data_IF_666144464900
#
_entry.id   IF_666144464900
#
_cell.length_a   1.000
_cell.length_b   1.000
_cell.length_c   1.000
_cell.angle_alpha   90.00
_cell.angle_beta   90.00
_cell.angle_gamma   90.00
#
_symmetry.space_group_name_H-M   'P 1'
#
loop_
_entity.id
_entity.type
_entity.pdbx_description
1 polymer ?
#
# COMPACT_ATOMS: atom_id res chain seq x y z
N UNK A 1 16.16 15.81 10.85
CA UNK A 1 15.66 14.38 11.57
C UNK A 1 15.18 14.13 9.67
N UNK A 2 16.04 12.96 9.23
CA UNK A 2 15.55 12.60 8.11
C UNK A 2 14.31 11.25 8.14
N UNK A 3 13.30 11.39 7.92
CA UNK A 3 12.34 10.81 7.56
C UNK A 3 12.72 9.50 6.46
N UNK A 4 12.96 8.50 6.73
CA UNK A 4 13.55 7.37 6.09
C UNK A 4 11.95 7.06 5.69
N UNK A 5 11.70 7.14 4.45
CA UNK A 5 10.33 6.34 4.04
C UNK A 5 10.41 5.14 3.55
N UNK A 6 9.99 4.31 4.19
CA UNK A 6 10.41 3.02 3.91
C UNK A 6 9.20 2.31 3.33
N UNK A 7 9.57 2.37 1.73
CA UNK A 7 8.50 1.62 1.34
C UNK A 7 8.93 -0.19 1.00
N UNK A 8 8.31 -0.75 1.64
CA UNK A 8 8.76 -2.55 1.70
C UNK A 8 7.41 -2.89 -0.18
N UNK A 9 8.05 -3.16 -0.93
CA UNK A 9 7.55 -4.34 -1.88
C UNK A 9 7.21 -5.56 -1.35
N UNK A 10 6.70 -5.88 -1.35
CA UNK A 10 5.69 -7.74 -1.45
C UNK A 10 5.28 -7.80 -2.46
N UNK A 11 5.68 -9.10 -3.05
CA UNK A 11 5.59 -9.73 -4.33
C UNK A 11 4.65 -10.78 -3.97
N UNK A 12 3.47 -11.00 -3.65
CA UNK A 12 2.63 -12.30 -3.60
C UNK A 12 2.33 -12.52 -4.80
N UNK A 13 2.04 -14.01 -4.86
CA UNK A 13 2.28 -14.94 -6.43
C UNK A 13 0.25 -15.26 -6.49
N UNK A 14 -0.10 -14.68 -7.51
CA UNK A 14 -1.75 -15.27 -7.37
C UNK A 14 -2.31 -14.54 -8.92
N UNK A 15 -2.79 -15.12 -9.66
CA UNK A 15 -3.16 -14.80 -10.53
C UNK A 15 -4.85 -13.83 -10.66
N UNK A 16 -4.90 -13.81 -9.34
CA UNK A 16 -6.27 -12.61 -8.85
C UNK A 16 -6.30 -11.79 -7.51
N UNK A 17 -5.34 -11.44 -7.92
CA UNK A 17 -5.13 -10.29 -6.69
C UNK A 17 -6.28 -9.08 -7.13
N UNK A 18 -7.34 -9.37 -5.95
CA UNK A 18 -7.79 -8.18 -5.73
C UNK A 18 -7.46 -7.49 -4.42
N UNK A 19 -7.61 -6.72 -4.14
CA UNK A 19 -7.40 -5.46 -3.40
C UNK A 19 -8.09 -5.77 -1.66
N UNK A 20 -9.17 -6.62 -1.84
CA UNK A 20 -9.64 -7.20 -1.11
C UNK A 20 -8.80 -8.20 -0.68
N UNK A 21 -8.26 -9.28 -1.07
CA UNK A 21 -6.99 -10.31 -1.15
C UNK A 21 -5.93 -9.74 -0.08
N UNK A 22 -5.39 -8.70 -1.04
CA UNK A 22 -4.19 -7.85 -0.58
C UNK A 22 -4.18 -7.86 0.83
N UNK A 23 -5.21 -7.12 1.32
CA UNK A 23 -6.17 -6.47 3.00
C UNK A 23 -6.38 -7.68 3.64
N UNK A 24 -7.09 -8.67 3.19
CA UNK A 24 -7.10 -9.92 3.70
C UNK A 24 -5.71 -10.35 4.16
N UNK A 25 -4.56 -10.45 3.69
CA UNK A 25 -3.61 -10.97 3.84
C UNK A 25 -2.69 -10.32 4.95
N UNK A 26 -2.71 -9.17 5.12
CA UNK A 26 -1.95 -7.91 5.68
C UNK A 26 -3.03 -8.49 7.14
N UNK A 27 -4.18 -8.53 7.34
CA UNK A 27 -5.25 -8.58 8.61
C UNK A 27 -4.03 -10.16 8.84
N UNK A 28 -4.04 -11.27 8.09
CA UNK A 28 -3.43 -12.56 8.34
C UNK A 28 -2.55 -12.41 9.26
N UNK A 29 -1.56 -12.04 8.50
CA UNK A 29 -0.14 -11.14 9.26
C UNK A 29 -0.41 -10.39 10.98
N UNK A 30 -1.43 -10.08 11.37
CA UNK A 30 -1.73 -9.66 12.50
C UNK A 30 -1.79 -7.91 12.57
N UNK A 31 -1.72 -7.37 10.96
CA UNK A 31 -1.98 -5.78 11.20
C UNK A 31 -3.44 -5.83 11.28
N UNK A 32 -3.81 -4.26 11.88
CA UNK A 32 -4.72 -3.79 12.06
C UNK A 32 -5.47 -2.92 10.97
N UNK A 33 -6.06 -3.39 9.95
CA UNK A 33 -6.49 -3.14 8.45
C UNK A 33 -8.02 -1.99 8.62
N UNK A 34 -7.72 -0.93 7.88
CA UNK A 34 -8.62 0.44 7.88
C UNK A 34 -9.07 0.13 6.38
N UNK A 35 -9.91 -0.30 5.66
CA UNK A 35 -10.59 -0.69 4.31
C UNK A 35 -10.91 0.89 3.91
N UNK A 36 -11.00 1.45 2.73
CA UNK A 36 -11.55 2.84 2.63
C UNK A 36 -12.97 1.74 1.83
N UNK A 37 -13.67 3.01 2.20
CA UNK A 37 -15.19 2.10 1.63
C UNK A 37 -15.33 2.27 -0.14
N UNK A 38 -14.35 3.22 -0.78
CA UNK A 38 -14.33 3.32 -2.36
C UNK A 38 -12.95 3.37 -2.57
N UNK A 39 -12.58 2.41 -3.91
CA UNK A 39 -11.09 3.04 -4.62
C UNK A 39 -10.91 4.29 -4.50
N UNK A 40 -9.90 4.90 -4.43
CA UNK A 40 -9.36 6.50 -4.65
C UNK A 40 -9.23 6.89 -5.58
N UNK A 41 -9.49 5.82 -6.70
CA UNK A 41 -8.69 6.66 -8.37
C UNK A 41 -7.33 7.08 -8.12
N UNK A 42 -6.90 7.00 -9.72
CA UNK A 42 -5.38 7.27 -9.64
C UNK A 42 -4.26 8.07 -8.39
N UNK A 43 -3.74 6.95 -8.34
CA UNK A 43 -2.44 7.81 -7.33
C UNK A 43 -2.53 7.68 -5.78
N UNK A 44 -4.14 7.34 -5.34
CA UNK A 44 -4.88 7.30 -4.15
C UNK A 44 -4.71 5.87 -3.15
N UNK A 45 -4.84 6.13 -1.98
CA UNK A 45 -4.54 5.32 -1.00
C UNK A 45 -5.54 4.48 -0.92
N UNK A 46 -5.61 3.05 -1.12
CA UNK A 46 -6.64 2.06 -0.72
C UNK A 46 -7.01 1.72 0.26
N UNK A 47 -6.43 1.62 1.10
CA UNK A 47 -6.45 1.52 2.74
C UNK A 47 -5.38 1.84 3.78
N UNK A 48 -5.78 2.16 4.64
CA UNK A 48 -4.47 1.91 5.95
C UNK A 48 -3.98 1.15 6.87
N UNK A 49 -3.08 0.80 7.51
CA UNK A 49 -2.25 -0.53 8.42
C UNK A 49 -1.94 0.02 9.67
N UNK A 50 -2.33 -0.34 10.58
CA UNK A 50 -1.76 0.14 12.20
C UNK A 50 -0.40 -0.97 12.45
N UNK A 51 0.63 0.08 12.13
CA UNK A 51 1.88 -1.55 12.47
C UNK A 51 2.49 -0.57 14.21
N UNK A 52 2.21 -1.50 15.34
CA UNK A 52 2.68 -0.66 17.12
C UNK A 52 4.00 -0.60 16.58
N UNK A 53 4.59 -0.86 15.96
CA UNK A 53 6.19 -0.40 15.59
C UNK A 53 7.01 1.19 14.72
N UNK A 54 5.56 1.03 14.16
CA UNK A 54 6.17 1.86 13.15
C UNK A 54 4.82 3.32 13.12
N UNK A 55 3.83 2.36 13.25
CA UNK A 55 2.49 3.72 13.13
C UNK A 55 1.78 3.72 12.03
N UNK A 56 1.04 4.56 11.53
CA UNK A 56 0.00 4.34 10.21
C UNK A 56 1.02 4.20 8.95
N UNK A 57 0.61 3.47 8.43
CA UNK A 57 1.39 2.56 7.29
C UNK A 57 -0.26 3.13 5.80
N UNK A 58 0.37 3.88 5.02
CA UNK A 58 -1.07 3.26 3.43
C UNK A 58 -0.28 2.76 3.15
N UNK A 59 -1.29 1.86 2.47
CA UNK A 59 -1.91 0.36 1.55
C UNK A 59 -1.93 1.14 -0.26
N UNK A 60 -1.37 0.54 -1.08
CA UNK A 60 -1.97 1.21 -2.77
C UNK A 60 -2.22 -0.48 -3.45
N UNK A 61 -2.65 -1.01 -3.73
CA UNK A 61 -2.61 -2.17 -4.53
C UNK A 61 -3.24 -1.97 -6.24
N UNK A 62 -1.76 -2.30 -6.84
CA UNK A 62 -1.69 -1.81 -8.37
C UNK A 62 -2.07 -3.17 -9.23
N UNK A 63 -2.56 -3.53 -9.99
CA UNK A 63 -2.24 -4.83 -10.65
C UNK A 63 -1.77 -4.24 -11.79
N UNK A 64 -0.49 -4.33 -12.17
CA UNK A 64 0.74 -4.10 -13.88
C UNK A 64 0.30 -5.48 -14.44
N UNK A 65 0.10 -5.18 -15.89
CA UNK A 65 0.11 -6.39 -16.50
C UNK A 65 1.56 -6.85 -16.94
N UNK A 66 2.81 -6.10 -16.64
CA UNK A 66 4.19 -5.95 -16.83
C UNK A 66 4.62 -5.57 -15.82
N UNK A 67 5.66 -4.11 -15.89
CA UNK A 67 6.69 -3.69 -14.81
C UNK A 67 5.72 -3.05 -14.11
N UNK A 68 6.34 -2.75 -13.50
CA UNK A 68 6.11 -1.84 -12.20
C UNK A 68 6.25 0.06 -12.83
N UNK A 69 5.11 0.78 -12.80
CA UNK A 69 5.10 2.37 -13.59
C UNK A 69 5.90 3.47 -12.17
N UNK A 70 7.00 3.91 -12.68
CA UNK A 70 7.61 4.46 -11.54
C UNK A 70 7.08 5.86 -11.16
N UNK A 71 6.29 5.77 -12.10
CA UNK A 71 5.31 7.28 -11.88
C UNK A 71 4.14 7.50 -10.26
N UNK A 72 3.14 5.72 -10.52
CA UNK A 72 2.80 5.40 -9.34
C UNK A 72 3.35 5.15 -8.20
N UNK A 73 4.55 4.66 -7.78
CA UNK A 73 5.61 4.84 -6.81
C UNK A 73 5.65 6.03 -6.29
N UNK A 74 5.99 7.27 -7.29
CA UNK A 74 5.87 8.32 -7.07
C UNK A 74 5.08 9.47 -6.08
N UNK A 75 4.11 9.53 -7.30
CA UNK A 75 2.51 9.72 -7.00
C UNK A 75 1.73 8.77 -5.37
N UNK A 76 2.16 8.13 -5.13
CA UNK A 76 2.33 7.37 -3.50
C UNK A 76 2.88 7.69 -2.58
N UNK A 77 4.32 7.87 -2.63
CA UNK A 77 4.93 8.43 -1.73
C UNK A 77 4.25 10.08 -1.32
N UNK A 78 4.14 10.89 -2.67
CA UNK A 78 3.68 11.89 -2.45
C UNK A 78 2.10 11.86 -1.79
N UNK A 79 1.70 10.77 -1.60
CA UNK A 79 0.66 10.56 -0.98
C UNK A 79 0.46 10.56 0.15
N UNK A 80 2.10 9.25 0.84
CA UNK A 80 2.23 9.46 2.17
C UNK A 80 2.72 10.63 2.71
N UNK A 81 3.24 11.67 2.35
CA UNK A 81 3.77 12.69 3.04
C UNK A 81 2.20 13.81 2.88
N UNK A 82 1.83 13.89 1.58
CA UNK A 82 0.60 14.38 1.93
C UNK A 82 -0.60 14.40 3.31
N UNK A 83 -0.60 12.93 3.76
CA UNK A 83 -1.60 12.99 4.28
C UNK A 83 -0.64 12.41 5.64
N UNK A 84 0.39 12.30 6.07
CA UNK A 84 1.55 12.54 7.00
C UNK A 84 1.45 11.04 7.74
N UNK A 85 1.62 10.28 6.80
CA UNK A 85 1.65 8.45 7.12
C UNK A 85 3.16 8.20 7.62
N UNK A 86 3.19 7.36 8.48
CA UNK A 86 4.88 7.02 8.87
C UNK A 86 5.48 6.47 7.69
N UNK A 87 4.93 5.85 6.94
CA UNK A 87 5.00 4.91 5.66
C UNK A 87 4.05 4.42 4.74
N UNK A 88 4.25 3.47 3.99
CA UNK A 88 3.29 2.74 3.39
C UNK A 88 3.58 1.44 2.02
N UNK A 89 2.77 0.62 1.95
CA UNK A 89 3.14 -0.36 1.30
C UNK A 89 2.67 -0.21 0.47
N UNK A 90 3.27 -0.79 -0.79
CA UNK A 90 2.90 -0.64 -2.35
C UNK A 90 2.88 -1.96 -2.94
N UNK A 91 1.46 -2.41 -2.57
CA UNK A 91 1.35 -3.96 -3.23
C UNK A 91 1.20 -4.07 -4.83
N UNK A 92 1.90 -4.60 -5.49
CA UNK A 92 1.34 -5.33 -6.83
C UNK A 92 1.28 -6.84 -6.78
N UNK A 93 0.84 -7.25 -8.30
CA UNK A 93 1.15 -8.46 -9.57
C UNK A 93 1.67 -8.54 -9.94
N UNK A 94 2.29 -8.78 -11.19
CA UNK A 94 2.52 -8.58 -12.34
C UNK A 94 2.32 -10.29 -12.89
#
# INVERSE_FOLDING_TARGET
>A
MSTKTWTHTASVASRAMSCSVAMTALEDAGLLVLRNRSYSGDGGVDGVVWNPRIGWLAVQVKRYSTHICRGHLLDFGDAIQRKNFNGGLFVHTG
#
